data_IF_631226453875
#
_entry.id   IF_631226453875
#
_cell.length_a   1.000
_cell.length_b   1.000
_cell.length_c   1.000
_cell.angle_alpha   90.00
_cell.angle_beta   90.00
_cell.angle_gamma   90.00
#
_symmetry.space_group_name_H-M   'P 1'
#
loop_
_entity.id
_entity.type
_entity.pdbx_description
1 polymer ?
#
# COMPACT_ATOMS: atom_id res chain seq x y z
N UNK A 1 -18.59 -34.27 -1.70
CA UNK A 1 -19.37 -34.00 -3.20
C UNK A 1 -20.81 -34.80 -2.96
N UNK A 2 -20.95 -35.89 -2.22
CA UNK A 2 -22.22 -36.49 -2.23
C UNK A 2 -23.63 -35.33 -1.58
N UNK A 3 -22.87 -34.65 -1.10
CA UNK A 3 -24.09 -33.79 -0.57
C UNK A 3 -24.44 -32.52 -1.22
N UNK A 4 -23.63 -32.60 -2.19
CA UNK A 4 -24.43 -31.46 -3.29
C UNK A 4 -24.88 -32.39 -4.47
N UNK A 5 -24.85 -33.76 -4.00
CA UNK A 5 -25.87 -34.58 -5.37
C UNK A 5 -26.79 -34.60 -4.53
N UNK A 6 -27.08 -35.08 -3.50
CA UNK A 6 -28.10 -34.97 -2.59
C UNK A 6 -29.20 -33.80 -2.64
N UNK A 7 -28.27 -32.53 -2.31
CA UNK A 7 -29.19 -31.36 -2.34
C UNK A 7 -29.64 -31.03 -3.95
N UNK A 8 -28.96 -31.23 -4.64
CA UNK A 8 -29.52 -30.57 -6.19
C UNK A 8 -30.61 -32.01 -6.64
N UNK A 9 -30.71 -33.66 -5.53
CA UNK A 9 -31.55 -34.01 -5.95
C UNK A 9 -32.97 -33.90 -5.10
N UNK A 10 -33.06 -33.03 -4.08
CA UNK A 10 -33.81 -32.50 -3.05
C UNK A 10 -34.59 -31.41 -3.40
N UNK A 11 -33.82 -30.70 -4.49
CA UNK A 11 -33.98 -29.59 -5.26
C UNK A 11 -34.84 -29.81 -5.86
N UNK A 12 -34.87 -30.58 -6.93
CA UNK A 12 -34.77 -31.48 -8.02
C UNK A 12 -36.55 -31.68 -7.87
N UNK A 13 -36.88 -32.72 -6.88
CA UNK A 13 -37.75 -33.40 -6.05
C UNK A 13 -38.81 -32.52 -5.55
N UNK A 14 -38.46 -31.32 -5.18
CA UNK A 14 -39.39 -30.30 -4.49
C UNK A 14 -40.01 -29.55 -6.03
N UNK A 15 -39.09 -29.28 -6.85
CA UNK A 15 -39.45 -28.04 -8.31
C UNK A 15 -40.96 -29.33 -8.65
N UNK A 16 -40.68 -30.38 -8.56
CA UNK A 16 -41.74 -31.34 -9.68
C UNK A 16 -43.45 -31.15 -8.70
N UNK A 17 -42.71 -31.22 -6.86
CA UNK A 17 -43.83 -31.06 -6.12
C UNK A 17 -44.45 -29.56 -6.10
N UNK A 18 -43.98 -28.88 -6.59
CA UNK A 18 -44.52 -27.48 -7.07
C UNK A 18 -45.11 -27.17 -8.53
N UNK A 19 -44.74 -28.16 -9.38
CA UNK A 19 -45.49 -28.41 -10.44
C UNK A 19 -46.60 -29.31 -10.74
N UNK A 20 -46.57 -30.15 -9.66
CA UNK A 20 -47.56 -31.16 -9.63
C UNK A 20 -48.75 -30.12 -8.87
N UNK A 21 -48.58 -29.75 -7.95
CA UNK A 21 -49.64 -29.23 -6.75
C UNK A 21 -50.51 -27.54 -8.04
N UNK A 22 -49.10 -26.89 -8.38
CA UNK A 22 -49.98 -26.29 -9.72
C UNK A 22 -50.76 -26.67 -10.30
N UNK A 23 -50.69 -27.53 -10.80
CA UNK A 23 -51.21 -28.25 -11.88
C UNK A 23 -53.01 -29.01 -11.36
N UNK A 24 -52.27 -29.16 -9.65
CA UNK A 24 -53.89 -30.04 -9.67
C UNK A 24 -54.85 -28.98 -8.52
N UNK A 25 -54.30 -27.71 -7.81
CA UNK A 25 -55.32 -27.00 -7.44
C UNK A 25 -54.74 -25.52 -7.74
N UNK A 26 -54.23 -25.36 -8.48
CA UNK A 26 -53.72 -24.01 -9.42
C UNK A 26 -53.53 -22.69 -8.44
N UNK A 27 -53.04 -21.66 -8.46
CA UNK A 27 -51.88 -20.84 -7.96
C UNK A 27 -52.53 -20.10 -7.09
N UNK A 28 -54.07 -19.78 -6.39
CA UNK A 28 -54.81 -19.40 -5.39
C UNK A 28 -54.78 -20.69 -4.28
N UNK A 29 -54.14 -21.39 -4.10
CA UNK A 29 -53.99 -22.54 -3.20
C UNK A 29 -52.87 -22.07 -2.31
N UNK A 30 -53.46 -22.36 -0.42
CA UNK A 30 -52.29 -22.14 0.01
C UNK A 30 -51.02 -23.17 0.09
N UNK A 31 -51.12 -24.10 -0.10
CA UNK A 31 -50.29 -25.19 -0.31
C UNK A 31 -49.19 -25.12 -1.29
N UNK A 32 -50.09 -24.56 -2.56
CA UNK A 32 -49.56 -23.68 -3.96
C UNK A 32 -48.28 -23.23 -3.41
N UNK A 33 -48.75 -21.80 -2.89
CA UNK A 33 -48.24 -21.08 -2.19
C UNK A 33 -47.00 -21.19 -1.47
N UNK A 34 -47.34 -22.00 -0.47
CA UNK A 34 -46.03 -22.07 0.24
C UNK A 34 -45.25 -23.03 -0.13
N UNK A 35 -45.30 -23.94 -1.35
CA UNK A 35 -44.03 -24.67 -1.72
C UNK A 35 -43.51 -23.69 -2.60
N UNK A 36 -44.25 -22.84 -3.40
CA UNK A 36 -43.50 -21.54 -3.90
C UNK A 36 -42.68 -20.60 -3.17
N UNK A 37 -42.68 -20.78 -1.77
CA UNK A 37 -42.36 -19.96 -1.14
C UNK A 37 -40.71 -20.88 -0.56
N UNK A 38 -41.15 -21.82 -0.28
CA UNK A 38 -39.72 -23.23 0.04
C UNK A 38 -39.01 -23.12 -1.30
N UNK A 39 -39.37 -23.01 -2.29
CA UNK A 39 -38.48 -22.88 -3.61
C UNK A 39 -37.49 -21.47 -3.79
N UNK A 40 -38.52 -20.66 -3.38
CA UNK A 40 -37.25 -19.30 -3.46
C UNK A 40 -36.75 -19.42 -2.42
N UNK A 41 -37.31 -19.50 -1.34
CA UNK A 41 -35.82 -19.89 0.19
C UNK A 41 -34.80 -20.55 -0.17
N UNK A 42 -35.05 -22.16 -0.74
CA UNK A 42 -33.74 -22.95 -1.11
C UNK A 42 -32.77 -22.02 -2.11
N UNK A 43 -33.84 -21.59 -3.18
CA UNK A 43 -32.88 -20.84 -4.53
C UNK A 43 -31.91 -19.72 -3.64
N UNK A 44 -32.06 -18.72 -2.51
CA UNK A 44 -31.62 -17.84 -1.69
C UNK A 44 -30.70 -18.53 -1.06
N UNK A 45 -30.86 -19.57 -0.32
CA UNK A 45 -29.74 -20.59 0.62
C UNK A 45 -28.50 -20.88 -0.32
N UNK A 46 -28.91 -21.44 -1.21
CA UNK A 46 -27.96 -21.81 -2.42
C UNK A 46 -26.98 -20.97 -2.97
N UNK A 47 -27.88 -19.60 -3.22
CA UNK A 47 -27.20 -18.46 -3.95
C UNK A 47 -26.46 -18.06 -2.94
N UNK A 48 -26.45 -17.70 -1.57
CA UNK A 48 -25.57 -17.76 0.31
C UNK A 48 -24.63 -18.88 -0.14
N UNK A 49 -24.83 -19.78 -0.04
CA UNK A 49 -23.39 -20.86 -0.13
C UNK A 49 -22.57 -21.01 -1.17
N UNK A 50 -23.22 -20.58 -2.41
CA UNK A 50 -22.27 -20.58 -3.19
C UNK A 50 -21.18 -19.42 -3.29
N UNK A 51 -21.82 -17.90 -2.72
CA UNK A 51 -21.05 -17.06 -2.24
C UNK A 51 -20.17 -17.26 -1.61
N UNK A 52 -20.22 -18.40 -0.21
CA UNK A 52 -19.73 -18.79 0.64
C UNK A 52 -18.32 -19.70 0.29
N UNK A 53 -18.71 -20.52 -0.56
CA UNK A 53 -17.72 -21.62 -1.19
C UNK A 53 -16.55 -20.17 -1.96
N UNK A 54 -17.24 -20.01 -3.13
CA UNK A 54 -16.22 -18.87 -3.89
C UNK A 54 -16.02 -17.77 -2.94
N UNK A 55 -16.15 -17.13 -2.12
CA UNK A 55 -15.07 -16.28 -1.22
C UNK A 55 -13.88 -17.25 -0.62
N UNK A 56 -14.26 -18.36 -0.16
CA UNK A 56 -13.23 -19.25 0.16
C UNK A 56 -12.44 -19.49 -0.44
N UNK A 57 -12.74 -20.11 -1.83
CA UNK A 57 -11.73 -20.41 -2.78
C UNK A 57 -11.00 -19.08 -3.22
N UNK A 58 -11.83 -17.93 -3.33
CA UNK A 58 -11.04 -16.23 -3.88
C UNK A 58 -9.69 -16.39 -2.44
N UNK A 59 -9.99 -16.67 -1.44
CA UNK A 59 -9.45 -16.19 -0.42
C UNK A 59 -8.10 -16.95 0.04
N UNK A 60 -8.32 -18.50 0.04
CA UNK A 60 -7.43 -19.34 -0.44
C UNK A 60 -6.74 -20.04 -1.10
N UNK A 61 -6.84 -19.57 -3.20
CA UNK A 61 -6.07 -19.93 -3.84
C UNK A 61 -5.75 -18.66 -4.66
N UNK A 62 -6.74 -17.76 -4.91
CA UNK A 62 -6.51 -16.80 -5.90
C UNK A 62 -5.69 -15.64 -5.09
N UNK A 63 -5.91 -15.25 -4.07
CA UNK A 63 -5.03 -14.58 -3.16
C UNK A 63 -3.53 -15.29 -3.50
N UNK A 64 -3.42 -16.23 -2.69
CA UNK A 64 -2.02 -17.01 -2.76
C UNK A 64 -1.10 -16.96 -4.24
N UNK A 65 -1.89 -17.29 -5.24
CA UNK A 65 -1.73 -17.48 -6.58
C UNK A 65 -1.20 -15.76 -7.03
N UNK A 66 -2.11 -15.13 -6.59
CA UNK A 66 -1.94 -13.30 -7.29
C UNK A 66 -0.50 -12.70 -5.91
N UNK A 67 -0.61 -13.18 -5.33
CA UNK A 67 0.93 -12.74 -4.28
C UNK A 67 2.08 -13.37 -4.76
N UNK A 68 2.04 -14.43 -5.14
CA UNK A 68 3.16 -15.52 -5.30
C UNK A 68 3.14 -15.36 -7.11
N UNK A 69 2.36 -14.50 -7.88
CA UNK A 69 2.76 -14.00 -9.44
C UNK A 69 3.47 -12.32 -9.07
N UNK A 70 2.89 -11.73 -7.96
CA UNK A 70 3.64 -9.93 -8.18
C UNK A 70 4.53 -10.30 -7.30
N UNK A 71 4.99 -11.44 -6.39
CA UNK A 71 6.60 -11.72 -6.08
C UNK A 71 7.48 -12.05 -7.43
N UNK A 72 7.01 -13.30 -7.53
CA UNK A 72 7.76 -13.77 -9.16
C UNK A 72 8.27 -12.80 -9.99
N UNK A 73 6.70 -11.81 -9.93
CA UNK A 73 7.39 -11.05 -11.57
C UNK A 73 8.15 -9.83 -11.23
N UNK A 74 8.48 -9.46 -9.94
CA UNK A 74 8.88 -8.34 -9.12
C UNK A 74 10.83 -8.98 -9.09
N UNK A 75 10.27 -9.96 -8.85
CA UNK A 75 12.32 -10.43 -8.38
C UNK A 75 12.46 -11.38 -10.22
N UNK A 76 11.88 -11.71 -11.19
CA UNK A 76 11.84 -11.87 -12.31
C UNK A 76 12.46 -11.13 -13.23
N UNK A 77 11.19 -9.41 -13.22
CA UNK A 77 11.02 -9.02 -14.49
C UNK A 77 11.60 -7.78 -14.53
N UNK A 78 11.48 -7.14 -12.44
CA UNK A 78 12.25 -5.49 -11.69
C UNK A 78 13.48 -5.87 -12.24
N UNK A 79 13.62 -7.14 -11.43
CA UNK A 79 15.48 -7.05 -11.29
C UNK A 79 16.20 -7.37 -12.21
N UNK A 80 15.52 -8.08 -13.30
CA UNK A 80 16.49 -8.41 -14.09
C UNK A 80 16.81 -7.49 -15.35
N UNK A 81 15.77 -6.35 -14.92
CA UNK A 81 15.70 -5.36 -16.13
C UNK A 81 16.78 -4.39 -15.63
N UNK A 82 17.11 -4.00 -13.80
CA UNK A 82 17.71 -2.99 -13.37
C UNK A 82 19.27 -3.32 -13.60
N UNK A 83 19.38 -4.92 -13.33
CA UNK A 83 20.24 -5.71 -13.21
C UNK A 83 21.26 -5.67 -14.86
N UNK A 84 20.54 -5.24 -15.83
CA UNK A 84 21.22 -5.02 -17.31
C UNK A 84 21.37 -3.53 -17.07
N UNK A 85 20.79 -2.19 -16.32
CA UNK A 85 21.61 -1.43 -16.43
C UNK A 85 23.18 -1.54 -15.77
N UNK A 86 24.12 -0.41 -15.88
CA UNK A 86 25.70 -0.52 -15.47
C UNK A 86 26.11 0.04 -14.24
N UNK A 87 24.72 0.89 -14.05
CA UNK A 87 25.36 1.82 -12.47
C UNK A 87 24.42 0.95 -11.60
N UNK A 88 23.91 0.12 -11.61
CA UNK A 88 22.94 -1.28 -10.95
C UNK A 88 24.25 -2.55 -10.76
N UNK A 89 24.24 -2.54 -9.20
CA UNK A 89 25.06 -3.86 -8.90
C UNK A 89 24.26 -4.62 -7.28
N UNK A 90 24.35 -5.26 -6.89
CA UNK A 90 24.15 -6.61 -5.57
C UNK A 90 22.51 -6.25 -5.66
N UNK A 91 21.75 -5.81 -6.24
CA UNK A 91 20.90 -5.78 -6.55
C UNK A 91 19.72 -7.17 -5.51
N UNK A 92 19.15 -6.40 -4.77
CA UNK A 92 18.26 -8.25 -3.71
C UNK A 92 16.77 -7.49 -3.23
N UNK A 93 15.92 -8.19 -3.63
CA UNK A 93 14.31 -7.70 -3.86
C UNK A 93 13.81 -8.41 -2.60
N UNK A 94 13.45 -8.05 -1.43
CA UNK A 94 12.24 -8.52 -0.74
C UNK A 94 11.28 -8.18 0.27
N UNK A 95 10.15 -9.11 -0.86
CA UNK A 95 8.66 -9.05 -0.80
C UNK A 95 8.30 -7.90 0.99
N UNK A 96 8.81 -8.90 1.98
CA UNK A 96 8.88 -8.64 3.15
C UNK A 96 9.21 -7.68 4.23
N UNK A 97 10.73 -7.25 3.19
CA UNK A 97 11.32 -6.31 3.80
C UNK A 97 10.89 -4.87 3.84
N UNK A 98 11.55 -4.14 4.72
CA UNK A 98 10.96 -2.68 4.63
C UNK A 98 11.78 -2.26 5.65
N UNK A 99 11.32 -0.82 6.24
CA UNK A 99 12.38 0.24 7.06
C UNK A 99 11.38 0.18 8.17
N UNK A 100 12.10 -0.48 9.43
CA UNK A 100 11.11 -0.27 10.89
C UNK A 100 10.81 1.15 11.18
N UNK A 101 9.80 1.12 11.58
CA UNK A 101 9.12 2.23 12.58
C UNK A 101 10.21 3.37 12.92
N UNK A 102 11.52 2.68 13.79
CA UNK A 102 12.44 3.20 14.30
C UNK A 102 13.08 3.86 13.64
N UNK A 103 13.45 3.27 12.50
CA UNK A 103 14.56 3.77 11.19
C UNK A 103 13.95 4.67 10.98
N UNK A 104 12.34 4.89 10.68
CA UNK A 104 11.42 6.11 9.80
C UNK A 104 11.74 7.13 10.51
N UNK A 105 11.65 7.11 11.74
CA UNK A 105 11.51 8.15 12.64
C UNK A 105 12.60 8.40 12.75
N UNK A 106 14.01 7.65 13.06
CA UNK A 106 15.42 8.32 13.20
C UNK A 106 15.35 9.51 11.87
N UNK A 107 15.21 8.56 10.48
CA UNK A 107 15.28 9.58 9.43
C UNK A 107 14.01 10.93 9.58
N UNK A 108 13.51 11.22 10.39
CA UNK A 108 12.36 12.32 10.65
C UNK A 108 11.72 12.96 9.42
N UNK A 109 11.49 11.66 8.20
CA UNK A 109 10.59 12.16 6.93
C UNK A 109 9.39 12.41 7.25
N UNK A 110 8.63 11.87 8.27
CA UNK A 110 7.46 11.33 8.23
C UNK A 110 6.79 11.90 9.98
N UNK A 111 6.13 12.74 9.60
CA UNK A 111 5.71 12.98 11.30
C UNK A 111 5.25 12.01 12.10
N UNK A 112 6.18 12.12 13.14
CA UNK A 112 5.53 10.89 14.25
C UNK A 112 4.83 11.37 14.84
N UNK A 113 3.79 10.87 15.47
CA UNK A 113 2.45 10.74 16.57
C UNK A 113 2.63 9.91 17.39
N UNK A 114 1.93 9.73 18.56
CA UNK A 114 1.54 8.75 19.76
C UNK A 114 0.70 7.54 19.54
N UNK A 115 0.26 8.26 17.97
CA UNK A 115 -0.94 7.02 17.67
C UNK A 115 -1.03 6.80 15.89
N UNK A 116 0.43 6.30 15.50
CA UNK A 116 0.69 6.22 14.14
C UNK A 116 0.26 4.99 13.64
N UNK A 117 -0.45 4.53 12.49
CA UNK A 117 -0.72 3.42 11.68
C UNK A 117 0.90 3.26 10.60
N UNK A 118 1.35 2.35 10.20
CA UNK A 118 2.33 2.61 9.96
C UNK A 118 2.90 1.00 9.25
N UNK A 119 2.99 0.89 7.72
CA UNK A 119 3.60 -0.57 6.94
C UNK A 119 4.47 -0.24 6.11
N UNK A 120 5.55 -0.77 6.17
CA UNK A 120 6.46 -0.70 5.06
C UNK A 120 6.51 -2.04 4.72
N UNK A 121 7.00 -2.06 3.28
CA UNK A 121 7.13 -3.29 2.85
C UNK A 121 7.97 -3.45 1.20
N UNK A 122 7.80 -4.34 0.41
CA UNK A 122 8.81 -4.27 -0.65
C UNK A 122 10.17 -3.77 -1.18
N UNK A 123 10.93 -4.17 -0.12
CA UNK A 123 12.63 -4.10 -0.36
C UNK A 123 13.24 -4.06 -0.98
N UNK A 124 13.69 -3.23 -2.48
CA UNK A 124 14.92 -3.21 -2.89
C UNK A 124 15.93 -2.84 -2.70
N UNK A 125 17.04 -3.23 -2.36
CA UNK A 125 18.30 -2.90 -1.35
C UNK A 125 19.18 -3.15 -3.41
N UNK A 126 20.59 -2.68 -2.90
CA UNK A 126 21.95 -2.30 -3.73
C UNK A 126 22.25 -1.68 -3.90
N UNK A 127 23.86 -1.30 -5.01
CA UNK A 127 24.05 -0.28 -5.08
C UNK A 127 23.84 0.45 -6.70
N UNK A 128 23.76 1.59 -6.22
CA UNK A 128 23.83 2.73 -7.45
C UNK A 128 25.11 3.30 -7.57
N UNK A 129 26.25 3.37 -8.72
CA UNK A 129 27.21 3.89 -9.03
C UNK A 129 28.17 3.52 -7.41
N UNK A 130 28.51 2.71 -7.24
CA UNK A 130 29.08 2.38 -5.84
C UNK A 130 28.42 2.42 -4.68
N UNK A 131 27.65 2.95 -4.42
CA UNK A 131 26.25 3.49 -3.15
C UNK A 131 25.73 2.95 -2.74
N UNK A 132 25.73 2.43 -1.31
CA UNK A 132 24.60 1.59 -0.95
C UNK A 132 23.23 2.05 -0.66
N UNK A 133 22.04 1.46 -1.62
CA UNK A 133 20.69 1.97 -1.39
C UNK A 133 19.71 0.63 -0.77
N UNK A 134 18.52 1.62 -0.17
CA UNK A 134 17.42 0.87 -0.05
C UNK A 134 16.17 1.62 -0.20
N UNK A 135 15.01 0.80 -0.83
CA UNK A 135 14.00 1.47 -1.52
C UNK A 135 12.85 0.98 -1.05
N UNK A 136 12.21 1.46 -0.18
CA UNK A 136 10.68 0.83 0.17
C UNK A 136 9.58 0.84 0.07
N UNK A 137 8.58 0.85 0.25
CA UNK A 137 6.98 1.52 0.33
C UNK A 137 6.45 1.91 1.40
N UNK A 138 6.69 2.97 2.05
CA UNK A 138 5.79 2.87 3.06
C UNK A 138 4.60 3.53 2.57
N UNK A 139 3.47 3.08 3.72
CA UNK A 139 2.20 4.11 4.35
C UNK A 139 2.19 4.36 5.83
N UNK A 140 1.50 5.30 6.08
CA UNK A 140 1.70 5.88 7.31
C UNK A 140 0.57 6.93 7.99
N UNK A 141 0.16 6.65 8.46
CA UNK A 141 -1.15 7.51 9.07
C UNK A 141 -1.57 7.76 10.88
N UNK A 142 -2.94 8.70 10.73
CA UNK A 142 -2.94 8.44 11.87
C UNK A 142 -4.18 7.15 11.95
N UNK A 143 -3.85 6.29 13.27
CA UNK A 143 -4.49 5.36 13.93
C UNK A 143 -6.38 5.43 13.96
N UNK A 144 -7.28 4.59 13.23
CA UNK A 144 -8.80 4.73 13.19
C UNK A 144 -8.74 5.39 14.64
N UNK A 145 -9.83 6.26 14.82
CA UNK A 145 -10.48 6.74 16.08
C UNK A 145 -12.25 5.78 15.99
N UNK A 146 -12.50 5.91 17.28
CA UNK A 146 -13.85 4.99 17.77
C UNK A 146 -14.68 6.04 16.53
N UNK A 147 -14.65 6.72 15.84
CA UNK A 147 -15.61 7.76 15.07
C UNK A 147 -15.59 7.40 13.70
N UNK A 148 -14.34 6.61 13.09
CA UNK A 148 -13.74 6.18 12.03
C UNK A 148 -13.14 4.84 12.30
N UNK A 149 -13.41 4.21 11.20
CA UNK A 149 -12.94 2.20 11.10
C UNK A 149 -11.83 2.62 9.77
N UNK A 150 -11.50 3.52 9.36
CA UNK A 150 -10.53 3.78 8.43
C UNK A 150 -9.03 4.39 9.24
N UNK A 151 -8.10 4.21 8.77
CA UNK A 151 -6.70 5.23 9.45
C UNK A 151 -6.55 6.52 8.29
N UNK A 152 -6.69 7.81 8.79
CA UNK A 152 -6.32 8.66 7.59
C UNK A 152 -4.90 8.59 7.18
N UNK A 153 -5.03 7.82 5.61
CA UNK A 153 -3.45 8.37 5.76
C UNK A 153 -2.52 9.61 5.18
N UNK A 154 -2.08 9.64 5.87
CA UNK A 154 -0.77 11.14 5.86
C UNK A 154 0.24 11.22 4.97
N UNK A 155 0.80 9.86 4.44
CA UNK A 155 1.66 9.41 3.47
C UNK A 155 1.99 8.33 3.08
N UNK A 156 1.73 8.02 1.72
CA UNK A 156 1.92 6.98 1.02
C UNK A 156 2.71 6.76 -0.13
N UNK A 157 4.02 6.25 -0.63
CA UNK A 157 4.90 5.94 -1.42
C UNK A 157 5.82 5.64 -1.00
N UNK A 158 7.13 5.84 -2.31
CA UNK A 158 8.44 5.11 -1.89
C UNK A 158 9.14 6.10 -1.30
N UNK A 159 10.30 5.45 -0.13
CA UNK A 159 11.07 5.97 0.24
C UNK A 159 12.22 5.38 -0.26
N UNK A 160 13.44 5.94 -0.77
CA UNK A 160 15.05 5.55 -1.08
C UNK A 160 15.93 6.34 0.14
N UNK A 161 16.54 5.19 0.78
CA UNK A 161 17.79 5.47 1.71
C UNK A 161 18.90 5.29 0.92
N UNK A 162 19.79 6.13 0.66
CA UNK A 162 21.37 6.44 0.42
C UNK A 162 21.84 6.15 1.60
N UNK A 163 23.18 5.54 1.35
CA UNK A 163 23.97 5.54 2.28
C UNK A 163 25.58 6.07 1.74
N UNK A 164 25.68 7.41 1.69
CA UNK A 164 26.82 7.77 0.72
C UNK A 164 27.56 9.00 1.74
N UNK A 165 27.17 9.27 2.83
CA UNK A 165 27.92 10.03 3.47
C UNK A 165 28.79 9.09 4.54
N UNK A 166 30.44 9.41 4.79
CA UNK A 166 31.03 8.89 6.03
C UNK A 166 30.79 10.10 7.12
N UNK A 167 29.98 9.42 8.38
CA UNK A 167 29.98 10.11 8.86
C UNK A 167 31.23 10.89 9.87
N UNK A 168 32.36 10.59 9.17
CA UNK A 168 33.12 11.54 10.07
C UNK A 168 33.41 13.02 9.68
N UNK A 169 32.48 13.77 8.43
CA UNK A 169 32.79 15.07 7.99
C UNK A 169 31.32 16.07 8.47
N UNK A 170 30.22 15.05 8.88
CA UNK A 170 28.87 15.85 9.06
C UNK A 170 29.15 15.98 10.90
N UNK A 171 28.85 17.07 11.18
CA UNK A 171 28.44 17.02 12.53
C UNK A 171 26.98 16.33 12.69
N UNK A 172 27.00 15.46 13.78
CA UNK A 172 25.20 15.24 14.10
C UNK A 172 24.19 15.71 13.74
N UNK A 173 23.63 15.27 13.29
CA UNK A 173 22.09 16.27 12.77
C UNK A 173 21.69 16.08 11.41
N UNK A 174 20.38 16.54 11.06
CA UNK A 174 19.96 16.34 9.61
C UNK A 174 19.81 17.73 8.66
N UNK A 175 19.27 17.39 7.62
CA UNK A 175 19.17 17.96 6.66
C UNK A 175 17.72 17.12 5.52
N UNK A 176 16.71 18.15 5.89
CA UNK A 176 15.57 18.14 4.89
C UNK A 176 15.01 19.24 4.26
N UNK A 177 14.87 18.70 3.05
CA UNK A 177 13.87 19.39 1.85
C UNK A 177 12.82 18.87 1.55
N UNK A 178 11.56 19.61 1.80
CA UNK A 178 10.22 19.41 1.91
C UNK A 178 9.60 20.43 -0.02
N UNK A 179 9.48 19.63 -0.56
CA UNK A 179 8.13 20.65 -1.69
C UNK A 179 7.13 21.56 -0.56
N UNK A 180 7.09 22.59 -0.86
CA UNK A 180 6.21 23.48 -0.25
C UNK A 180 4.63 23.24 -0.74
N UNK A 181 4.56 22.37 -1.99
CA UNK A 181 3.11 22.17 -2.35
C UNK A 181 3.04 20.04 -1.42
N UNK A 182 3.98 19.84 -1.07
CA UNK A 182 3.98 18.51 0.10
C UNK A 182 4.13 19.33 1.51
N UNK A 183 4.22 20.06 2.01
CA UNK A 183 4.44 20.54 3.49
C UNK A 183 3.02 21.28 3.75
N UNK A 184 2.11 22.42 2.60
CA UNK A 184 1.02 22.62 2.76
C UNK A 184 -0.33 21.61 3.30
N UNK A 185 0.32 20.25 2.87
CA UNK A 185 -0.75 19.25 3.06
C UNK A 185 -0.25 18.21 4.51
N UNK A 186 0.72 18.92 4.98
CA UNK A 186 1.35 17.94 6.45
C UNK A 186 0.78 19.00 7.72
N UNK A 187 -0.11 19.43 8.09
CA UNK A 187 -0.59 20.31 9.07
C UNK A 187 0.03 20.20 9.93
N UNK A 188 1.54 20.84 10.18
CA UNK A 188 2.10 20.20 11.59
C UNK A 188 2.44 21.82 12.17
N UNK A 189 2.33 22.14 13.40
CA UNK A 189 2.08 23.53 13.58
C UNK A 189 3.25 23.66 14.69
N UNK A 190 4.37 22.95 14.34
CA UNK A 190 5.77 23.16 15.18
C UNK A 190 7.02 22.73 14.24
N UNK A 191 6.86 22.98 13.06
CA UNK A 191 7.99 23.33 12.14
C UNK A 191 9.17 24.47 12.68
N UNK A 192 10.66 24.18 12.65
CA UNK A 192 11.39 25.04 13.03
C UNK A 192 11.15 26.28 11.43
N UNK A 193 11.85 27.49 11.72
CA UNK A 193 11.61 28.24 10.09
C UNK A 193 12.35 27.99 8.95
N UNK A 194 12.19 28.12 8.11
CA UNK A 194 12.71 26.90 7.02
C UNK A 194 13.97 28.61 6.92
N UNK A 195 15.10 27.81 6.68
CA UNK A 195 16.32 28.21 6.30
C UNK A 195 16.03 28.95 4.84
N UNK A 196 16.54 30.13 4.21
CA UNK A 196 16.81 30.42 3.44
C UNK A 196 18.00 30.41 2.56
N UNK A 197 18.10 29.25 1.37
CA UNK A 197 19.35 29.30 0.38
C UNK A 197 19.56 30.16 -0.37
N UNK A 198 20.72 30.14 -1.25
CA UNK A 198 21.04 31.45 -1.85
C UNK A 198 19.80 31.81 -2.96
N UNK A 199 19.55 30.38 -3.33
CA UNK A 199 18.88 30.08 -4.40
C UNK A 199 17.17 30.19 -4.36
N UNK A 200 17.06 31.77 -4.66
CA UNK A 200 15.99 32.13 -4.30
C UNK A 200 14.37 31.03 -5.11
N UNK A 201 14.77 30.80 -6.37
CA UNK A 201 14.08 29.81 -6.89
C UNK A 201 13.32 28.71 -6.55
N UNK A 202 14.75 27.80 -5.71
CA UNK A 202 14.96 26.56 -4.88
C UNK A 202 14.18 27.25 -3.83
N UNK A 203 14.03 28.01 -2.89
CA UNK A 203 13.23 28.64 -2.03
C UNK A 203 11.82 29.01 -2.20
N UNK A 204 11.36 28.98 -3.17
CA UNK A 204 9.83 29.57 -4.00
C UNK A 204 9.47 28.18 -4.26
N UNK A 205 9.80 26.94 -4.02
CA UNK A 205 9.40 25.65 -4.26
C UNK A 205 9.55 24.94 -3.82
N UNK A 206 10.67 24.68 -2.75
CA UNK A 206 11.20 24.21 -1.45
C UNK A 206 11.19 25.00 -0.30
N UNK A 207 11.40 24.05 1.21
CA UNK A 207 11.36 24.31 2.48
C UNK A 207 13.04 23.94 2.86
N UNK A 208 13.85 24.14 3.43
CA UNK A 208 14.84 23.61 3.64
C UNK A 208 14.80 23.25 5.46
N UNK A 209 14.87 22.33 6.38
CA UNK A 209 15.15 22.39 7.97
C UNK A 209 16.57 21.60 7.86
N UNK A 210 16.86 22.12 8.82
CA UNK A 210 17.97 21.69 9.32
C UNK A 210 18.26 22.25 10.93
N UNK A 211 19.15 21.00 11.54
CA UNK A 211 19.50 21.30 12.75
C UNK A 211 20.69 22.15 12.94
N UNK A 212 21.84 22.14 12.04
CA UNK A 212 23.11 23.41 11.80
C UNK A 212 22.54 23.29 10.26
N UNK A 213 22.80 25.03 10.42
CA UNK A 213 22.27 26.08 9.15
C UNK A 213 23.82 25.51 8.16
N UNK A 214 24.84 25.86 8.48
CA UNK A 214 26.42 25.04 7.97
C UNK A 214 25.89 23.84 7.06
N UNK A 215 25.25 23.13 8.15
CA UNK A 215 25.74 21.46 7.48
C UNK A 215 24.66 21.64 6.01
N UNK A 216 22.84 22.36 6.41
CA UNK A 216 22.59 22.77 4.75
C UNK A 216 23.10 23.54 4.07
N UNK A 217 23.78 24.48 3.86
CA UNK A 217 24.63 24.57 3.31
C UNK A 217 25.90 24.23 1.98
N UNK A 218 26.53 23.26 3.10
CA UNK A 218 27.52 22.63 2.58
C UNK A 218 26.83 20.98 1.91
N UNK A 219 25.63 20.59 1.97
CA UNK A 219 25.16 19.75 1.82
C UNK A 219 24.29 20.11 0.21
N UNK A 220 23.38 21.61 0.31
CA UNK A 220 22.72 21.94 -0.85
C UNK A 220 23.99 22.73 -1.48
N UNK A 221 24.32 22.34 -2.07
CA UNK A 221 25.11 23.18 -3.37
C UNK A 221 24.84 23.42 -4.23
N UNK A 222 24.81 24.29 -5.41
CA UNK A 222 23.79 24.42 -6.22
C UNK A 222 23.58 23.73 -7.31
N UNK A 223 24.13 23.09 -7.33
CA UNK A 223 24.37 21.66 -8.33
C UNK A 223 23.22 20.42 -7.99
N UNK A 224 23.49 20.04 -6.41
CA UNK A 224 22.34 19.25 -5.66
C UNK A 224 21.07 20.26 -5.46
N UNK A 225 20.68 21.51 -5.54
CA UNK A 225 19.34 22.00 -6.16
C UNK A 225 18.65 22.21 -7.10
N UNK A 226 19.62 22.41 -8.00
CA UNK A 226 19.65 22.02 -9.66
C UNK A 226 18.90 20.55 -9.59
N UNK A 227 19.43 19.51 -9.56
CA UNK A 227 18.82 18.13 -9.93
C UNK A 227 17.89 18.00 -8.92
N UNK A 228 17.55 18.55 -7.29
CA UNK A 228 16.54 18.16 -6.83
C UNK A 228 15.32 18.90 -7.54
N UNK A 229 15.68 20.29 -7.98
CA UNK A 229 14.69 21.03 -8.76
C UNK A 229 14.12 20.08 -10.41
N UNK A 230 14.92 19.72 -10.95
CA UNK A 230 15.08 18.73 -12.48
C UNK A 230 14.12 17.54 -11.85
N UNK A 231 14.34 16.66 -11.08
CA UNK A 231 13.51 15.76 -10.09
C UNK A 231 12.13 16.08 -9.90
N UNK A 232 11.81 16.57 -9.41
CA UNK A 232 10.63 17.37 -8.92
C UNK A 232 9.53 17.78 -10.37
N UNK A 233 10.45 18.35 -11.14
CA UNK A 233 9.65 18.58 -12.73
C UNK A 233 9.24 17.41 -13.56
N UNK A 234 10.61 15.86 -13.21
CA UNK A 234 9.94 15.35 -14.34
C UNK A 234 9.41 13.89 -13.31
N UNK A 235 8.72 14.21 -12.18
CA UNK A 235 7.39 13.51 -11.24
C UNK A 235 6.01 14.11 -12.10
#
# INVERSE_FOLDING_TARGET
SSDLILFIGLTLVKNRFLFASIREYGWGDPATQGAFWMLVGNLMLSVIFAGVIFGFYYMLVYKKAYDLFCINFKNKYVLDTLRQLPDFSELRYNAGGGLSYEEMNRLKLIPGGQSVFYQSSDELSGKLDGVPFRAVNVCTGEKASARSSTPKILFEGQVIVFSCFDNRKISEGFVQVFSKKALSKLRETRVPLPIQTENSVFNENFAVFAENEQNAFYILTPQVMEQITAFQEAM
#
